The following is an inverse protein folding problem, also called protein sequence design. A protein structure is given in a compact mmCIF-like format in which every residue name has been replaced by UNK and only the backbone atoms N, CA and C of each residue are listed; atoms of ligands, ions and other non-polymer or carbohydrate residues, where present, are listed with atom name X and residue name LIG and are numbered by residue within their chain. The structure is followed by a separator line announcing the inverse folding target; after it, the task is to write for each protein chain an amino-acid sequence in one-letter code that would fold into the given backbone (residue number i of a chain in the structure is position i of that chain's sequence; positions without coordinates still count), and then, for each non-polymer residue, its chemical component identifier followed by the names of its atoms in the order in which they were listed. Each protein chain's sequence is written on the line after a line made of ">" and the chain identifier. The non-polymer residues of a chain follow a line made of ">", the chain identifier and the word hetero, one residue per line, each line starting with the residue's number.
data_IF_250537145516
#
_entry.id   IF_250537145516
#
_cell.length_a   1.000
_cell.length_b   1.000
_cell.length_c   1.000
_cell.angle_alpha   90.00
_cell.angle_beta   90.00
_cell.angle_gamma   90.00
#
_symmetry.space_group_name_H-M   'P 1'
#
loop_
_entity.id
_entity.type
_entity.pdbx_description
1 polymer ?
#
# COMPACT_ATOMS: atom_id res chain seq x y z
N UNK A 1 7.13 -11.84 7.84
CA UNK A 1 6.79 -10.65 8.20
C UNK A 1 5.46 -10.73 9.15
N UNK A 2 4.63 -11.31 9.33
CA UNK A 2 3.49 -11.11 10.65
C UNK A 2 3.75 -10.98 11.67
N UNK A 3 5.37 -11.70 11.98
CA UNK A 3 5.86 -11.22 13.63
C UNK A 3 6.55 -10.24 13.56
N UNK A 4 6.83 -9.33 12.14
CA UNK A 4 7.52 -8.23 12.80
C UNK A 4 7.01 -7.35 13.54
N UNK A 5 7.60 -5.82 13.78
CA UNK A 5 6.66 -4.71 14.78
C UNK A 5 6.34 -3.97 14.05
N UNK A 6 6.93 -4.04 12.50
CA UNK A 6 6.06 -2.86 11.63
C UNK A 6 4.76 -3.53 11.11
N UNK A 7 4.52 -4.65 10.93
CA UNK A 7 3.18 -5.37 10.83
C UNK A 7 2.31 -5.26 12.08
N UNK A 8 2.97 -5.38 13.34
CA UNK A 8 2.01 -5.85 14.67
C UNK A 8 2.11 -4.30 14.83
N UNK A 9 2.56 -3.18 14.97
CA UNK A 9 2.16 -2.36 14.70
C UNK A 9 0.98 -1.62 14.64
N UNK A 10 0.05 -2.22 13.45
CA UNK A 10 -1.11 -1.57 12.62
C UNK A 10 -1.80 -2.58 13.16
N UNK A 11 -3.11 -3.04 12.86
CA UNK A 11 -4.29 -3.90 12.73
C UNK A 11 -3.76 -4.90 11.62
N UNK A 12 -3.68 -5.88 11.67
CA UNK A 12 -3.41 -6.85 11.05
C UNK A 12 -3.92 -6.34 8.97
N UNK A 13 -5.24 -6.18 9.28
CA UNK A 13 -5.92 -5.78 8.03
C UNK A 13 -5.44 -4.53 7.47
N UNK A 14 -4.64 -3.51 7.88
CA UNK A 14 -4.03 -2.44 7.63
C UNK A 14 -2.82 -2.50 7.26
N UNK A 15 -2.15 -3.62 7.70
CA UNK A 15 -0.72 -4.24 7.18
C UNK A 15 -1.27 -5.00 5.72
N UNK A 16 -1.82 -5.35 5.99
CA UNK A 16 -2.62 -6.60 4.67
C UNK A 16 -2.97 -5.85 3.43
N UNK A 17 -3.35 -4.21 3.78
CA UNK A 17 -3.66 -3.43 2.49
C UNK A 17 -2.82 -2.85 2.12
N UNK A 18 -1.33 -2.46 2.64
CA UNK A 18 0.09 -1.89 2.74
C UNK A 18 0.45 -2.90 1.42
N UNK A 19 0.67 -4.50 2.11
CA UNK A 19 1.60 -5.39 1.10
C UNK A 19 0.47 -5.68 -0.30
N UNK A 20 -0.80 -5.50 -0.57
CA UNK A 20 -1.76 -5.76 -1.45
C UNK A 20 -1.33 -4.72 -2.43
N UNK A 21 -1.41 -3.05 -2.05
CA UNK A 21 -0.89 -2.27 -2.46
C UNK A 21 0.54 -2.33 -3.18
N UNK A 22 1.66 -2.86 -2.41
CA UNK A 22 2.74 -3.29 -2.88
C UNK A 22 2.86 -4.33 -4.02
N UNK A 23 2.02 -5.60 -3.87
CA UNK A 23 1.94 -6.28 -4.68
C UNK A 23 1.54 -5.89 -6.00
N UNK A 24 0.29 -5.37 -6.26
CA UNK A 24 -0.36 -4.35 -7.72
C UNK A 24 0.73 -3.57 -7.97
N UNK A 25 1.46 -2.72 -7.17
CA UNK A 25 2.37 -1.81 -7.78
C UNK A 25 3.11 -2.78 -8.38
N UNK A 26 4.39 -3.76 -7.90
CA UNK A 26 5.05 -4.80 -8.71
C UNK A 26 4.34 -5.06 -10.15
N UNK A 27 3.48 -5.85 -9.97
CA UNK A 27 2.55 -6.00 -10.95
C UNK A 27 2.70 -5.28 -12.51
N UNK A 28 1.87 -4.29 -12.04
CA UNK A 28 2.10 -2.86 -12.94
C UNK A 28 3.61 -2.75 -13.49
N UNK A 29 4.47 -2.19 -12.61
CA UNK A 29 5.39 -2.32 -12.94
C UNK A 29 5.89 -3.36 -14.27
N UNK A 30 5.74 -4.85 -14.08
CA UNK A 30 6.16 -5.64 -15.02
C UNK A 30 5.46 -5.39 -16.24
N UNK A 31 4.18 -5.73 -15.75
CA UNK A 31 2.82 -5.24 -17.31
C UNK A 31 3.63 -4.14 -17.94
N UNK A 32 3.91 -2.71 -17.95
CA UNK A 32 4.15 -1.55 -17.88
C UNK A 32 5.84 -1.51 -18.95
N UNK A 33 6.68 -2.08 -17.99
CA UNK A 33 8.10 -2.67 -18.67
C UNK A 33 7.97 -3.03 -19.63
N UNK A 34 7.23 -4.68 -20.07
CA UNK A 34 6.80 -5.35 -21.24
C UNK A 34 6.15 -4.21 -22.12
N UNK A 35 5.03 -3.62 -21.98
CA UNK A 35 4.25 -2.72 -23.10
C UNK A 35 5.26 -2.19 -23.57
N UNK A 36 6.19 -1.14 -22.67
CA UNK A 36 7.24 -0.48 -22.73
C UNK A 36 8.33 -0.79 -24.17
N UNK A 37 8.44 -2.09 -24.10
CA UNK A 37 9.47 -2.24 -25.05
C UNK A 37 8.67 -2.75 -26.44
N UNK A 38 7.64 -3.04 -26.80
CA UNK A 38 6.97 -2.95 -28.05
C UNK A 38 6.29 -2.14 -28.23
N UNK A 39 5.98 -1.16 -27.61
CA UNK A 39 5.32 0.17 -27.84
C UNK A 39 5.72 1.26 -27.22
N UNK A 40 7.28 2.02 -27.15
CA UNK A 40 7.64 2.85 -26.65
C UNK A 40 6.71 4.17 -26.25
N UNK A 41 5.98 4.53 -27.77
CA UNK A 41 5.76 5.59 -28.27
C UNK A 41 4.09 5.87 -27.81
N UNK A 42 3.70 5.12 -26.56
CA UNK A 42 2.70 5.26 -25.60
C UNK A 42 3.20 5.91 -24.40
N UNK A 43 4.02 5.71 -24.02
CA UNK A 43 4.74 6.03 -22.71
C UNK A 43 5.74 7.58 -22.81
N UNK A 44 5.23 8.49 -21.98
CA UNK A 44 6.52 9.68 -21.75
C UNK A 44 7.35 9.42 -21.81
N UNK A 45 7.66 8.08 -20.55
CA UNK A 45 8.66 7.94 -19.57
C UNK A 45 9.22 6.73 -19.61
N UNK A 46 10.03 6.09 -19.41
CA UNK A 46 10.52 4.32 -19.45
C UNK A 46 9.96 4.29 -18.30
N UNK A 47 9.21 3.34 -18.15
CA UNK A 47 8.65 2.98 -16.51
C UNK A 47 9.76 2.79 -15.01
N UNK A 48 9.65 3.45 -14.33
CA UNK A 48 10.32 3.22 -13.25
C UNK A 48 10.24 2.27 -12.05
N UNK A 49 11.27 1.17 -11.94
CA UNK A 49 11.51 0.28 -10.63
C UNK A 49 10.30 1.10 -9.48
N UNK A 50 9.77 0.86 -8.61
CA UNK A 50 9.05 0.92 -7.01
C UNK A 50 10.53 0.70 -6.46
N UNK A 51 10.48 2.06 -5.25
CA UNK A 51 11.29 2.29 -5.01
C UNK A 51 10.70 2.22 -3.23
N UNK A 52 11.59 2.04 -2.30
CA UNK A 52 11.22 2.61 -0.79
C UNK A 52 11.12 4.03 -0.65
N UNK A 53 9.99 4.47 0.45
CA UNK A 53 9.81 5.95 0.61
C UNK A 53 11.26 6.55 1.96
N UNK A 54 11.19 7.65 1.89
CA UNK A 54 12.18 8.45 2.81
C UNK A 54 11.91 7.37 4.51
N UNK A 55 12.83 6.93 4.92
CA UNK A 55 12.33 6.41 6.37
C UNK A 55 12.21 7.20 7.58
N UNK A 56 12.27 8.73 7.77
CA UNK A 56 11.56 9.77 8.79
C UNK A 56 10.47 10.49 8.11
N UNK A 57 10.45 10.73 6.88
CA UNK A 57 9.40 12.07 6.29
C UNK A 57 8.92 10.94 5.19
N UNK A 58 9.19 10.02 4.61
CA UNK A 58 8.46 9.06 3.60
C UNK A 58 7.01 8.96 4.36
N UNK A 59 5.65 9.22 3.30
CA UNK A 59 4.39 8.57 4.04
C UNK A 59 3.90 7.40 3.06
N UNK A 60 3.32 6.76 3.68
CA UNK A 60 2.37 5.81 2.99
C UNK A 60 1.05 6.31 3.07
N UNK A 61 -0.15 5.61 1.87
CA UNK A 61 -1.26 5.44 2.41
C UNK A 61 -1.95 4.73 3.08
N UNK A 62 -1.96 4.73 4.45
CA UNK A 62 -3.14 3.81 5.37
C UNK A 62 -4.52 3.68 5.33
N UNK A 63 -4.96 2.40 4.88
CA UNK A 63 -5.98 1.90 4.52
C UNK A 63 -6.70 1.12 5.73
N UNK A 64 -7.64 2.22 6.60
CA UNK A 64 -8.27 1.76 7.60
C UNK A 64 -9.68 1.28 6.69
N UNK A 65 -10.14 -0.30 6.99
CA UNK A 65 -11.50 -0.25 5.86
C UNK A 65 -12.19 -0.56 7.80
N UNK A 66 -13.65 -0.43 7.23
CA UNK A 66 -14.33 -0.52 8.89
C UNK A 66 -14.37 -2.05 9.62
N UNK A 67 -13.87 -2.80 9.26
CA UNK A 67 -13.50 -4.03 9.58
C UNK A 67 -12.14 -3.78 10.62
N UNK A 68 -11.13 -2.90 10.05
CA UNK A 68 -10.00 -2.60 10.82
C UNK A 68 -10.55 -1.40 12.30
N UNK A 69 -11.49 -1.17 12.20
CA UNK A 69 -12.20 0.00 13.79
C UNK A 69 -12.53 -1.06 14.25
N UNK A 70 -12.30 -0.40 15.42
CA UNK A 70 -13.15 -1.00 16.87
C UNK A 70 -14.79 -0.58 16.90
N UNK A 71 -15.45 -2.02 16.72
CA UNK A 71 -16.87 -1.62 17.27
C UNK A 71 -17.32 -1.45 18.43
N UNK A 72 -16.44 -1.49 19.90
CA UNK A 72 -16.66 -1.17 20.78
C UNK A 72 -16.51 0.58 20.48
N UNK A 73 -15.22 0.80 20.55
CA UNK A 73 -15.21 2.04 20.54
C UNK A 73 -16.08 3.25 19.41
N UNK A 74 -16.84 3.02 18.37
CA UNK A 74 -17.89 3.07 17.68
C UNK A 74 -19.03 3.67 18.29
N UNK A 75 -19.55 2.18 18.95
CA UNK A 75 -20.61 2.45 19.98
C UNK A 75 -20.83 3.23 21.42
N UNK A 76 -19.75 3.30 21.91
CA UNK A 76 -18.86 3.81 23.44
C UNK A 76 -18.94 5.56 22.38
N UNK A 77 -18.91 6.24 21.31
CA UNK A 77 -18.57 7.47 20.70
C UNK A 77 -17.58 7.72 20.51
N UNK A 78 -16.35 7.03 21.44
CA UNK A 78 -15.24 7.56 21.21
C UNK A 78 -14.51 7.36 19.79
N UNK A 79 -14.75 7.04 18.77
CA UNK A 79 -14.61 6.89 17.24
C UNK A 79 -15.53 7.62 16.62
N UNK A 80 -15.42 8.54 15.62
CA UNK A 80 -16.32 8.81 15.13
C UNK A 80 -16.12 9.27 13.47
N UNK A 81 -16.71 7.88 12.65
CA UNK A 81 -16.30 8.21 11.09
C UNK A 81 -16.79 9.64 10.25
#
# INVERSE_FOLDING_TARGET
>A
MKETEQYQALPAKVSQQVLRGLDRNWKSFFAASSEFKSHPDQFLVKPKIPGYKEPKKGRNLLVYTIQAISKVGLRQGLVKL
#
